data_IF_348646252970
#
_entry.id   IF_348646252970
#
_cell.length_a   1.000
_cell.length_b   1.000
_cell.length_c   1.000
_cell.angle_alpha   90.00
_cell.angle_beta   90.00
_cell.angle_gamma   90.00
#
_symmetry.space_group_name_H-M   'P 1'
#
loop_
_entity.id
_entity.type
_entity.pdbx_description
1 polymer ?
#
# COMPACT_ATOMS: atom_id res chain seq x y z
N UNK A 1 4.94 -76.04 45.88
CA UNK A 1 4.89 -74.44 45.99
C UNK A 1 5.67 -73.19 46.39
N UNK A 2 6.88 -73.53 47.17
CA UNK A 2 7.94 -72.63 46.82
C UNK A 2 8.75 -72.38 45.44
N UNK A 3 8.61 -73.31 44.69
CA UNK A 3 9.74 -73.25 43.79
C UNK A 3 8.90 -72.86 42.47
N UNK A 4 7.27 -71.99 42.48
CA UNK A 4 6.63 -72.07 41.67
C UNK A 4 6.76 -70.11 41.93
N UNK A 5 6.80 -69.66 43.12
CA UNK A 5 6.88 -68.01 43.65
C UNK A 5 8.10 -67.78 42.94
N UNK A 6 9.27 -68.65 43.15
CA UNK A 6 10.80 -68.10 42.45
C UNK A 6 10.95 -67.73 41.30
N UNK A 7 9.90 -69.07 40.40
CA UNK A 7 10.28 -68.28 38.94
C UNK A 7 8.94 -67.45 38.54
N UNK A 8 8.11 -67.03 39.15
CA UNK A 8 7.23 -66.15 38.88
C UNK A 8 7.67 -64.77 39.42
N UNK A 9 8.42 -64.66 40.76
CA UNK A 9 9.52 -63.43 40.83
C UNK A 9 10.65 -63.12 40.17
N UNK A 10 11.18 -64.05 39.39
CA UNK A 10 11.94 -63.94 38.06
C UNK A 10 11.87 -63.57 37.17
N UNK A 11 10.83 -63.98 36.51
CA UNK A 11 9.92 -63.54 35.34
C UNK A 11 9.16 -62.02 35.23
N UNK A 12 9.07 -61.46 36.79
CA UNK A 12 8.40 -60.51 36.88
C UNK A 12 9.70 -59.11 36.86
N UNK A 13 10.84 -59.60 37.42
CA UNK A 13 12.09 -59.06 37.23
C UNK A 13 13.34 -59.11 35.89
N UNK A 14 12.33 -59.50 34.79
CA UNK A 14 12.80 -59.33 33.45
C UNK A 14 11.93 -58.74 32.95
N UNK A 15 10.99 -57.73 33.46
CA UNK A 15 10.07 -56.79 32.43
C UNK A 15 10.45 -56.53 31.06
N UNK A 16 9.18 -57.14 30.37
CA UNK A 16 9.83 -57.02 29.23
C UNK A 16 10.13 -54.99 28.56
N UNK A 17 11.02 -54.81 27.52
CA UNK A 17 11.81 -53.21 27.84
C UNK A 17 10.11 -52.59 27.02
N UNK A 18 9.67 -51.55 28.03
CA UNK A 18 8.12 -50.58 27.55
C UNK A 18 8.85 -50.70 25.77
N UNK A 19 7.96 -50.77 24.69
CA UNK A 19 8.03 -50.52 23.39
C UNK A 19 7.45 -49.27 23.22
N UNK A 20 8.47 -48.19 23.33
CA UNK A 20 7.87 -47.09 23.01
C UNK A 20 8.20 -46.32 21.15
N UNK A 21 7.10 -45.82 21.07
CA UNK A 21 7.80 -44.95 19.45
C UNK A 21 8.27 -43.64 19.89
N UNK A 22 9.34 -43.61 18.89
CA UNK A 22 9.89 -42.48 19.05
C UNK A 22 9.49 -41.65 18.05
N UNK A 23 9.12 -40.27 17.62
CA UNK A 23 8.65 -39.81 16.38
C UNK A 23 9.80 -38.48 16.81
N UNK A 24 10.75 -38.29 15.51
CA UNK A 24 11.00 -37.02 15.72
C UNK A 24 11.03 -36.06 14.76
N UNK A 25 10.50 -34.79 14.45
CA UNK A 25 9.74 -34.17 13.56
C UNK A 25 11.29 -32.95 13.81
N UNK A 26 11.68 -32.70 12.37
CA UNK A 26 11.89 -31.03 12.06
C UNK A 26 11.48 -30.77 11.33
N UNK A 27 10.69 -29.59 11.36
CA UNK A 27 10.42 -28.41 10.90
C UNK A 27 11.11 -26.84 10.55
N UNK A 28 11.58 -26.62 8.99
CA UNK A 28 11.89 -25.35 8.72
C UNK A 28 11.29 -24.49 7.82
N UNK A 29 11.42 -23.13 8.83
CA UNK A 29 10.66 -22.06 7.85
C UNK A 29 11.53 -20.77 7.54
N UNK A 30 11.38 -20.45 6.50
CA UNK A 30 12.23 -18.82 6.30
C UNK A 30 10.52 -18.23 5.82
N UNK A 31 10.64 -16.98 6.33
CA UNK A 31 9.54 -15.87 6.03
C UNK A 31 10.20 -14.44 5.60
N UNK A 32 10.07 -14.24 4.65
CA UNK A 32 10.69 -12.62 4.22
C UNK A 32 9.97 -11.81 3.71
N UNK A 33 9.72 -10.59 4.29
CA UNK A 33 8.81 -9.67 4.28
C UNK A 33 9.59 -7.99 4.23
N UNK A 34 9.06 -7.27 3.07
CA UNK A 34 8.99 -6.42 2.61
C UNK A 34 8.16 -5.39 2.33
N UNK A 35 8.31 -4.01 3.34
CA UNK A 35 7.26 -2.82 4.01
C UNK A 35 6.90 -2.28 1.72
N UNK A 36 5.21 -2.71 2.27
CA UNK A 36 4.86 -1.90 1.09
C UNK A 36 4.70 -0.32 1.14
N UNK A 37 5.21 0.20 -0.36
CA UNK A 37 5.13 1.32 -0.33
C UNK A 37 3.64 1.62 -0.72
N UNK A 38 3.05 3.29 -0.43
CA UNK A 38 1.24 3.49 -0.25
C UNK A 38 1.59 4.77 -0.44
N UNK A 39 0.79 5.38 -1.45
CA UNK A 39 0.48 6.79 -1.95
C UNK A 39 -1.14 7.21 -2.19
N UNK A 40 -1.53 7.90 -1.27
CA UNK A 40 -2.76 8.35 -1.23
C UNK A 40 -3.11 9.88 -1.08
N UNK A 41 -3.56 10.32 -2.71
CA UNK A 41 -4.25 11.56 -2.66
C UNK A 41 -5.31 12.37 -3.21
N UNK A 42 -5.64 13.10 -3.24
CA UNK A 42 -6.99 13.95 -3.29
C UNK A 42 -6.52 15.52 -4.04
N UNK A 43 -6.83 15.12 -5.39
CA UNK A 43 -6.97 16.86 -6.21
C UNK A 43 -7.59 17.26 -6.07
N UNK A 44 -7.41 19.08 -5.52
CA UNK A 44 -8.38 19.75 -5.57
C UNK A 44 -8.75 20.57 -6.73
N UNK A 45 -9.81 20.27 -7.28
CA UNK A 45 -10.67 20.82 -7.98
C UNK A 45 -10.62 22.33 -8.71
N UNK A 46 -10.89 22.11 -9.76
CA UNK A 46 -10.88 23.85 -10.61
C UNK A 46 -12.22 24.04 -10.45
N UNK A 47 -12.42 25.17 -9.96
CA UNK A 47 -14.24 25.79 -9.48
C UNK A 47 -14.45 26.67 -10.53
N UNK A 48 -15.44 26.87 -11.21
CA UNK A 48 -15.68 28.49 -11.86
C UNK A 48 -17.00 28.39 -11.51
N UNK A 49 -17.30 29.90 -11.27
CA UNK A 49 -18.73 30.46 -11.24
C UNK A 49 -19.04 31.92 -11.60
N UNK A 50 -20.11 32.22 -12.29
CA UNK A 50 -20.04 33.76 -12.73
C UNK A 50 -21.93 33.37 -12.25
N UNK A 51 -22.20 34.81 -11.63
CA UNK A 51 -23.30 35.48 -12.03
C UNK A 51 -23.41 37.08 -12.69
N UNK A 52 -24.46 37.20 -12.97
CA UNK A 52 -25.29 38.67 -13.64
C UNK A 52 -26.28 38.83 -13.69
N UNK A 53 -26.67 40.24 -13.99
CA UNK A 53 -27.92 40.68 -13.95
C UNK A 53 -27.39 41.82 -15.38
N UNK A 54 -28.48 41.84 -16.03
CA UNK A 54 -28.02 42.93 -17.19
C UNK A 54 -27.08 43.24 -18.08
N UNK A 55 -26.67 42.13 -18.55
CA UNK A 55 -25.24 41.96 -19.01
C UNK A 55 -25.17 41.19 -20.63
N UNK A 56 -24.77 41.68 -21.66
CA UNK A 56 -24.75 40.38 -23.10
C UNK A 56 -23.14 40.12 -22.14
N UNK A 57 -22.96 38.62 -22.60
CA UNK A 57 -22.16 38.04 -22.36
C UNK A 57 -21.45 37.14 -23.82
N UNK A 58 -19.81 36.63 -24.06
CA UNK A 58 -19.83 35.99 -24.64
C UNK A 58 -18.57 35.69 -24.31
N UNK A 59 -18.08 34.28 -24.30
CA UNK A 59 -16.79 33.60 -24.44
C UNK A 59 -15.13 34.52 -25.49
N UNK A 60 -15.66 35.30 -26.10
CA UNK A 60 -14.62 35.50 -26.85
C UNK A 60 -14.88 35.16 -28.10
N UNK A 61 -15.58 34.31 -28.27
CA UNK A 61 -16.21 34.10 -29.90
C UNK A 61 -17.87 33.17 -30.39
N UNK A 62 -18.37 33.22 -29.20
CA UNK A 62 -19.90 33.02 -29.74
C UNK A 62 -20.61 34.13 -28.46
N UNK A 63 -21.09 34.76 -29.22
CA UNK A 63 -22.29 35.44 -28.75
C UNK A 63 -23.40 35.11 -27.86
N UNK A 64 -23.93 35.29 -26.33
CA UNK A 64 -24.89 34.68 -25.70
C UNK A 64 -24.09 33.54 -24.81
N UNK A 65 -22.91 33.09 -25.05
CA UNK A 65 -21.97 32.36 -24.17
C UNK A 65 -21.26 32.67 -22.94
N UNK A 66 -21.25 32.41 -22.08
CA UNK A 66 -20.70 32.48 -20.58
C UNK A 66 -19.11 31.75 -21.20
N UNK A 67 -18.07 32.53 -20.52
CA UNK A 67 -16.34 31.74 -20.21
C UNK A 67 -17.26 30.06 -19.68
N UNK A 68 -16.22 29.37 -19.46
CA UNK A 68 -15.92 28.28 -18.39
C UNK A 68 -14.30 27.43 -18.57
N UNK A 69 -14.44 26.21 -17.93
CA UNK A 69 -13.28 25.06 -18.26
C UNK A 69 -13.16 24.57 -19.18
N UNK A 70 -12.28 24.12 -19.49
CA UNK A 70 -11.92 23.72 -20.50
C UNK A 70 -11.72 22.07 -20.38
N UNK A 71 -11.74 21.77 -21.37
CA UNK A 71 -11.61 19.98 -21.65
C UNK A 71 -10.75 19.88 -20.46
N UNK A 72 -11.03 18.41 -19.76
CA UNK A 72 -9.52 17.45 -19.06
C UNK A 72 -8.96 17.07 -19.49
N UNK A 73 -7.60 17.16 -19.54
CA UNK A 73 -6.94 16.34 -20.35
C UNK A 73 -5.73 15.94 -19.40
N UNK A 74 -5.55 14.71 -19.10
CA UNK A 74 -4.32 14.32 -17.91
C UNK A 74 -2.75 15.02 -18.22
N UNK A 75 -2.15 15.10 -17.11
CA UNK A 75 -0.99 15.89 -16.98
C UNK A 75 -1.17 17.87 -17.68
N UNK A 76 -2.31 18.15 -17.50
CA UNK A 76 -2.19 19.62 -17.87
C UNK A 76 -3.49 20.75 -16.99
N UNK A 77 -3.23 21.30 -16.37
CA UNK A 77 -4.01 21.97 -15.31
C UNK A 77 -5.38 22.80 -16.56
N UNK A 78 -6.58 22.51 -15.89
CA UNK A 78 -8.30 22.44 -16.61
C UNK A 78 -7.83 24.10 -16.84
N UNK A 79 -7.59 24.37 -18.33
CA UNK A 79 -7.85 25.45 -19.16
C UNK A 79 -8.98 26.55 -18.55
N UNK A 80 -9.07 27.42 -18.80
CA UNK A 80 -10.11 28.63 -18.42
C UNK A 80 -10.30 29.81 -19.42
N UNK A 81 -11.48 29.39 -20.05
CA UNK A 81 -11.93 30.76 -20.88
C UNK A 81 -12.86 31.60 -19.88
N UNK A 82 -12.65 32.81 -20.02
CA UNK A 82 -13.33 34.35 -19.21
C UNK A 82 -14.47 34.59 -19.81
N UNK A 83 -15.14 34.79 -19.22
CA UNK A 83 -16.29 35.75 -19.48
C UNK A 83 -16.30 37.17 -20.12
N UNK A 84 -16.09 37.52 -21.38
CA UNK A 84 -16.37 39.00 -21.68
C UNK A 84 -18.30 39.58 -21.39
N UNK A 85 -17.76 40.62 -20.38
CA UNK A 85 -19.82 41.07 -20.53
C UNK A 85 -19.65 42.71 -20.70
N UNK A 86 -20.97 42.61 -21.31
CA UNK A 86 -21.00 44.41 -21.65
C UNK A 86 -22.64 44.82 -20.79
N UNK A 87 -22.47 45.84 -20.68
CA UNK A 87 -24.00 45.96 -20.30
C UNK A 87 -24.97 45.98 -21.27
N UNK A 88 -26.10 45.13 -21.12
CA UNK A 88 -27.15 45.11 -22.25
C UNK A 88 -27.94 46.09 -22.08
N UNK A 89 -28.56 46.59 -20.88
CA UNK A 89 -28.90 48.14 -21.66
C UNK A 89 -28.91 48.98 -20.45
N UNK A 90 -28.03 50.40 -21.53
CA UNK A 90 -27.45 51.01 -21.02
C UNK A 90 -28.33 52.34 -20.25
N UNK A 91 -27.40 52.74 -18.85
CA UNK A 91 -28.34 53.78 -18.10
C UNK A 91 -29.11 52.92 -16.88
N UNK A 92 -29.39 51.45 -17.04
CA UNK A 92 -29.67 50.21 -16.02
C UNK A 92 -28.95 49.98 -15.59
N UNK A 93 -29.12 49.80 -14.01
CA UNK A 93 -28.41 49.31 -13.11
C UNK A 93 -27.80 47.79 -13.86
N UNK A 94 -25.93 47.32 -13.30
CA UNK A 94 -25.73 46.10 -13.83
C UNK A 94 -25.42 45.32 -12.58
N UNK A 95 -25.19 44.50 -12.38
CA UNK A 95 -24.18 43.51 -11.77
C UNK A 95 -23.63 42.14 -12.50
N UNK A 96 -22.44 42.50 -11.77
CA UNK A 96 -21.41 40.93 -12.83
C UNK A 96 -20.69 40.39 -11.55
N UNK A 97 -20.69 39.30 -11.25
CA UNK A 97 -19.11 38.85 -10.42
C UNK A 97 -19.08 37.18 -11.53
N UNK A 98 -17.32 37.47 -11.52
CA UNK A 98 -17.12 36.11 -12.41
C UNK A 98 -15.72 35.75 -11.09
N UNK A 99 -15.76 34.56 -10.66
CA UNK A 99 -14.97 33.56 -9.63
C UNK A 99 -13.66 32.61 -10.95
N UNK A 100 -13.00 32.33 -10.36
CA UNK A 100 -12.25 30.95 -11.50
C UNK A 100 -11.39 30.49 -9.79
N UNK A 101 -11.08 29.53 -9.72
CA UNK A 101 -10.21 28.65 -8.63
C UNK A 101 -9.11 27.91 -9.63
N UNK A 102 -8.22 28.38 -9.88
CA UNK A 102 -7.02 26.66 -10.36
C UNK A 102 -6.93 25.98 -9.56
N UNK A 103 -7.37 24.54 -9.94
CA UNK A 103 -7.01 23.31 -9.27
C UNK A 103 -5.68 23.00 -9.69
N UNK A 104 -5.66 21.33 -9.16
CA UNK A 104 -4.08 21.31 -9.15
C UNK A 104 -4.07 20.49 -10.82
N UNK A 105 -2.75 20.71 -11.42
CA UNK A 105 -2.51 19.76 -12.73
C UNK A 105 -2.55 18.23 -12.43
N UNK A 106 -3.01 17.57 -13.17
CA UNK A 106 -3.10 16.07 -12.91
C UNK A 106 -2.12 15.65 -13.15
N UNK A 107 -1.56 14.64 -12.35
CA UNK A 107 -0.47 14.17 -12.22
C UNK A 107 -0.10 13.25 -13.19
N UNK A 108 1.05 12.75 -13.71
CA UNK A 108 1.15 11.54 -14.62
C UNK A 108 0.97 9.60 -14.43
N UNK A 109 0.71 10.41 -13.03
CA UNK A 109 1.02 9.10 -11.88
C UNK A 109 2.22 8.97 -10.88
N UNK A 110 2.05 7.80 -10.46
CA UNK A 110 3.51 7.57 -9.61
C UNK A 110 4.24 5.85 -10.33
N UNK A 111 5.47 6.45 -10.03
CA UNK A 111 6.05 4.84 -10.14
C UNK A 111 6.49 4.76 -8.66
N UNK A 112 6.74 3.43 -8.85
CA UNK A 112 7.15 2.45 -7.02
C UNK A 112 8.55 1.72 -8.11
N UNK A 113 9.76 2.27 -7.32
CA UNK A 113 10.54 1.24 -8.17
C UNK A 113 11.53 1.17 -6.88
N UNK A 114 11.61 -0.71 -6.92
CA UNK A 114 12.76 -1.05 -5.31
C UNK A 114 12.16 -0.78 -3.84
N UNK A 115 10.80 -0.39 -4.21
CA UNK A 115 9.74 0.22 -3.03
C UNK A 115 10.34 1.34 -2.53
N UNK A 116 10.50 2.12 -3.46
CA UNK A 116 10.54 3.48 -3.04
C UNK A 116 9.69 4.33 -4.25
N UNK A 117 8.56 5.49 -3.92
CA UNK A 117 8.27 5.95 -4.43
C UNK A 117 8.90 7.02 -5.39
N UNK A 118 9.25 7.16 -6.48
CA UNK A 118 10.16 7.70 -7.17
C UNK A 118 9.69 9.36 -7.89
N UNK A 119 8.15 9.00 -7.97
CA UNK A 119 7.85 10.01 -8.28
C UNK A 119 6.16 10.63 -7.26
N UNK A 120 6.65 11.41 -6.65
CA UNK A 120 5.22 11.85 -5.64
C UNK A 120 4.04 12.34 -6.87
N UNK A 121 2.92 12.63 -6.19
CA UNK A 121 1.64 13.45 -6.70
C UNK A 121 1.78 14.35 -6.35
N UNK A 122 2.53 15.54 -6.75
CA UNK A 122 2.05 17.02 -6.67
C UNK A 122 0.53 17.57 -6.40
N UNK A 123 -0.21 17.29 -5.67
CA UNK A 123 -1.79 17.59 -6.02
C UNK A 123 -1.71 18.63 -4.38
N UNK A 124 -2.58 19.16 -3.83
CA UNK A 124 -2.98 20.16 -2.83
C UNK A 124 -2.83 18.85 -1.08
N UNK A 125 -3.38 17.72 -1.16
CA UNK A 125 -2.96 17.00 -0.53
C UNK A 125 -2.49 15.74 -0.97
N UNK A 126 -1.51 15.13 -0.53
CA UNK A 126 -0.94 13.86 -1.02
C UNK A 126 -0.12 13.56 0.47
N UNK A 127 -0.06 11.95 0.77
CA UNK A 127 0.58 11.13 2.20
C UNK A 127 1.06 10.07 0.96
N UNK A 128 2.61 9.91 1.33
CA UNK A 128 3.25 9.23 0.58
C UNK A 128 3.77 8.44 1.51
N UNK A 129 4.15 7.37 1.95
CA UNK A 129 5.09 6.39 2.66
C UNK A 129 5.90 5.63 1.79
N UNK A 130 7.38 5.68 2.08
CA UNK A 130 8.55 4.84 0.73
C UNK A 130 7.80 3.24 2.06
N UNK A 131 8.35 2.44 1.00
CA UNK A 131 8.02 0.95 1.65
C UNK A 131 9.50 0.50 1.97
N UNK A 132 9.54 -0.74 2.04
CA UNK A 132 10.82 -1.51 2.16
C UNK A 132 11.97 -1.71 1.18
N UNK A 133 13.31 -1.35 1.23
CA UNK A 133 14.28 -2.18 0.31
C UNK A 133 14.91 -3.38 0.29
N UNK A 134 14.46 -4.41 -0.61
CA UNK A 134 14.84 -5.62 -0.79
C UNK A 134 16.37 -5.95 -0.64
N UNK A 135 17.24 -5.18 -1.74
CA UNK A 135 18.43 -5.12 -1.87
C UNK A 135 18.55 -6.79 -1.77
N UNK A 136 19.82 -7.39 -1.09
CA UNK A 136 20.13 -8.49 -1.16
C UNK A 136 19.55 -9.38 0.33
N UNK A 137 18.37 -9.21 0.61
CA UNK A 137 17.48 -9.91 1.53
C UNK A 137 17.68 -11.54 1.45
N UNK A 138 18.09 -11.98 1.83
CA UNK A 138 17.76 -13.69 1.55
C UNK A 138 17.85 -14.65 3.37
N UNK A 139 17.25 -15.63 2.93
CA UNK A 139 16.97 -16.54 4.56
C UNK A 139 16.97 -18.01 4.06
N UNK A 140 17.86 -18.73 4.79
CA UNK A 140 17.59 -20.07 4.49
C UNK A 140 17.90 -20.53 5.95
N UNK A 141 17.54 -21.98 6.10
CA UNK A 141 17.52 -22.63 7.29
C UNK A 141 17.57 -24.49 7.15
N UNK A 142 18.70 -24.57 7.19
CA UNK A 142 19.17 -26.25 7.25
C UNK A 142 18.40 -26.62 8.33
N UNK A 143 18.61 -28.33 7.72
CA UNK A 143 18.19 -29.36 8.38
C UNK A 143 19.34 -29.73 9.78
N UNK A 144 20.27 -29.44 9.60
CA UNK A 144 21.53 -29.16 10.23
C UNK A 144 20.94 -28.03 11.89
N UNK A 145 19.97 -27.23 11.74
CA UNK A 145 19.72 -25.93 12.42
C UNK A 145 20.95 -24.93 12.29
N UNK A 146 21.65 -24.81 10.84
CA UNK A 146 22.07 -23.93 10.71
C UNK A 146 21.14 -22.30 10.11
N UNK A 147 21.00 -21.59 10.31
CA UNK A 147 20.59 -20.33 10.03
C UNK A 147 21.10 -19.20 9.26
N UNK A 148 20.86 -18.98 7.96
CA UNK A 148 21.80 -18.17 7.23
C UNK A 148 20.68 -16.94 6.88
N UNK A 149 20.94 -15.53 7.49
CA UNK A 149 20.20 -14.84 6.94
C UNK A 149 21.01 -13.67 6.26
N UNK A 150 20.52 -12.98 5.25
CA UNK A 150 21.20 -11.55 4.76
C UNK A 150 20.51 -11.05 5.06
N UNK A 151 20.80 -9.44 5.97
CA UNK A 151 19.99 -8.62 6.04
C UNK A 151 19.53 -8.03 4.65
N UNK A 152 18.17 -7.98 4.33
CA UNK A 152 17.95 -6.62 3.55
C UNK A 152 18.52 -5.20 3.55
N UNK A 153 17.78 -4.22 2.72
CA UNK A 153 17.31 -2.98 3.12
C UNK A 153 16.57 -2.11 4.32
N UNK A 154 16.18 -1.13 4.98
CA UNK A 154 15.23 -0.32 5.41
C UNK A 154 14.09 -1.14 5.24
N UNK A 155 13.03 -1.38 6.00
CA UNK A 155 11.70 -2.06 6.17
C UNK A 155 11.40 -3.53 5.38
N UNK A 156 13.09 -4.49 5.42
CA UNK A 156 12.89 -5.70 5.35
C UNK A 156 12.80 -6.14 6.91
N UNK A 157 12.26 -7.82 6.80
CA UNK A 157 11.97 -8.26 7.82
C UNK A 157 12.42 -9.78 7.30
N UNK A 158 13.02 -10.51 8.13
CA UNK A 158 13.58 -12.14 8.43
C UNK A 158 13.14 -12.71 9.67
N UNK A 159 12.21 -14.17 9.28
CA UNK A 159 12.30 -14.62 10.26
C UNK A 159 12.49 -15.96 10.04
N UNK A 160 13.59 -16.51 10.56
CA UNK A 160 14.10 -18.28 10.16
C UNK A 160 13.18 -18.78 11.35
N UNK A 161 12.92 -20.01 11.05
CA UNK A 161 12.58 -21.16 12.49
C UNK A 161 13.12 -22.36 12.32
N UNK A 162 13.68 -22.97 12.93
CA UNK A 162 14.12 -23.66 13.13
C UNK A 162 13.81 -24.69 14.70
N UNK A 163 13.03 -25.88 14.34
CA UNK A 163 12.06 -26.30 15.61
C UNK A 163 12.65 -27.88 15.52
N UNK A 164 12.89 -28.62 16.68
CA UNK A 164 13.30 -29.61 16.61
C UNK A 164 12.25 -30.27 17.69
N UNK A 165 11.85 -31.06 17.47
CA UNK A 165 10.71 -32.00 18.20
C UNK A 165 11.21 -33.50 18.37
N UNK A 166 10.55 -34.14 19.71
CA UNK A 166 10.85 -35.09 19.96
C UNK A 166 9.79 -35.66 21.15
N UNK A 167 9.15 -36.62 20.30
CA UNK A 167 7.69 -37.08 21.10
C UNK A 167 7.84 -38.44 21.71
N UNK A 168 7.99 -39.13 22.68
CA UNK A 168 8.01 -40.66 23.24
C UNK A 168 6.73 -41.02 23.71
N UNK A 169 6.42 -41.64 22.88
CA UNK A 169 4.57 -42.11 22.87
C UNK A 169 4.72 -44.14 23.45
N UNK A 170 4.24 -44.26 24.14
CA UNK A 170 3.76 -45.95 24.78
C UNK A 170 2.68 -46.48 24.25
#
# INVERSE_FOLDING_TARGET
MKRLIGAVAAASLFGLPAQADIIHRIQTSVQLSVDAAASNSTRVPSVYSVSGTNVDVTDGTTSGNIGGLDNFTAGSSVGFTGTTASVKVAGEDFAFTESFIEGDKPSTGSTVTSGVIGTLPAFGNTVTSAGGVAGSLAGSVGNDGTISITAGGAGTRVTGQYVSDLTIQN
#
